data_IF_664515368308
#
_entry.id   IF_664515368308
#
_cell.length_a   1.000
_cell.length_b   1.000
_cell.length_c   1.000
_cell.angle_alpha   90.00
_cell.angle_beta   90.00
_cell.angle_gamma   90.00
#
_symmetry.space_group_name_H-M   'P 1'
#
loop_
_entity.id
_entity.type
_entity.pdbx_description
1 polymer ?
#
# COMPACT_ATOMS: atom_id res chain seq x y z
N UNK A 1 8.63 28.13 -0.98
CA UNK A 1 9.52 27.33 -1.29
C UNK A 1 9.26 27.00 -2.68
N UNK A 2 9.78 27.82 -3.91
CA UNK A 2 9.30 27.22 -5.11
C UNK A 2 9.58 25.90 -5.81
N UNK A 3 8.36 24.97 -6.89
CA UNK A 3 8.63 23.93 -7.40
C UNK A 3 10.18 23.60 -8.07
N UNK A 4 10.87 24.78 -8.42
CA UNK A 4 12.08 24.31 -9.05
C UNK A 4 12.86 23.96 -7.68
N UNK A 5 12.98 24.61 -7.05
CA UNK A 5 13.70 24.26 -5.40
C UNK A 5 12.97 22.87 -4.85
N UNK A 6 12.17 22.39 -5.16
CA UNK A 6 11.68 20.97 -4.94
C UNK A 6 12.61 20.32 -5.52
N UNK A 7 13.09 20.50 -6.97
CA UNK A 7 13.33 19.43 -7.72
C UNK A 7 15.53 19.87 -7.68
N UNK A 8 15.62 20.85 -7.28
CA UNK A 8 16.88 21.56 -7.45
C UNK A 8 17.45 21.60 -6.20
N UNK A 9 19.16 20.90 -6.33
CA UNK A 9 19.97 20.34 -5.60
C UNK A 9 20.48 19.21 -5.54
N UNK A 10 22.03 19.13 -5.24
CA UNK A 10 22.35 17.89 -5.72
C UNK A 10 22.03 16.17 -4.93
N UNK A 11 21.36 16.21 -3.96
CA UNK A 11 20.82 15.37 -3.23
C UNK A 11 19.27 14.97 -3.75
N UNK A 12 18.72 16.12 -4.04
CA UNK A 12 17.35 15.83 -5.18
C UNK A 12 17.54 15.18 -6.83
N UNK A 13 18.65 15.67 -7.36
CA UNK A 13 19.15 15.07 -8.37
C UNK A 13 19.88 13.81 -8.48
N UNK A 14 20.39 13.62 -7.49
CA UNK A 14 20.93 11.88 -6.88
C UNK A 14 19.71 11.24 -6.77
N UNK A 15 18.69 11.48 -6.19
CA UNK A 15 17.58 10.49 -5.83
C UNK A 15 16.73 10.55 -7.32
N UNK A 16 16.68 10.90 -7.87
CA UNK A 16 15.67 11.25 -9.24
C UNK A 16 16.91 10.31 -10.08
N UNK A 17 18.05 10.38 -10.75
CA UNK A 17 18.97 9.42 -10.99
C UNK A 17 19.20 7.96 -10.38
N UNK A 18 19.28 7.95 -8.92
CA UNK A 18 19.07 6.60 -8.58
C UNK A 18 17.60 6.06 -9.03
N UNK A 19 16.36 6.64 -8.80
CA UNK A 19 15.01 6.23 -9.49
C UNK A 19 15.21 5.67 -10.88
N UNK A 20 15.72 6.83 -11.77
CA UNK A 20 16.41 5.83 -13.34
C UNK A 20 16.91 4.65 -13.36
N UNK A 21 17.94 4.78 -12.50
CA UNK A 21 19.14 3.62 -12.89
C UNK A 21 18.10 1.94 -11.97
N UNK A 22 16.81 2.14 -10.97
CA UNK A 22 16.62 1.57 -10.33
C UNK A 22 15.35 0.98 -11.46
N UNK A 23 14.71 2.18 -11.59
CA UNK A 23 13.83 1.20 -13.02
C UNK A 23 14.12 0.21 -13.98
N UNK A 24 15.39 0.64 -14.41
CA UNK A 24 16.15 0.13 -15.92
C UNK A 24 16.73 -1.16 -14.78
N UNK A 25 17.08 -1.44 -13.68
CA UNK A 25 17.73 -2.52 -13.02
C UNK A 25 16.11 -3.41 -13.03
N UNK A 26 15.03 -3.19 -12.87
CA UNK A 26 13.76 -3.87 -12.03
C UNK A 26 12.84 -4.25 -13.54
N UNK A 27 13.39 -3.56 -14.94
CA UNK A 27 12.80 -3.70 -16.29
C UNK A 27 13.46 -4.93 -16.37
N UNK A 28 14.87 -5.29 -16.06
CA UNK A 28 15.64 -6.37 -16.16
C UNK A 28 15.59 -7.48 -15.44
N UNK A 29 14.79 -7.69 -14.16
CA UNK A 29 15.17 -8.46 -13.63
C UNK A 29 13.86 -9.73 -14.12
N UNK A 30 14.17 -10.98 -13.91
CA UNK A 30 13.44 -12.30 -14.39
C UNK A 30 11.85 -12.43 -14.39
N UNK A 31 11.27 -11.55 -13.00
CA UNK A 31 9.89 -11.84 -13.18
C UNK A 31 9.33 -10.12 -13.12
N UNK A 32 9.00 -10.24 -14.24
CA UNK A 32 8.14 -8.97 -14.21
C UNK A 32 6.75 -9.20 -13.58
N UNK A 33 6.38 -7.78 -13.35
CA UNK A 33 5.18 -7.28 -12.49
C UNK A 33 3.84 -7.58 -13.75
N UNK A 34 2.89 -8.26 -13.61
CA UNK A 34 1.57 -7.95 -14.61
C UNK A 34 1.20 -6.90 -15.30
N UNK A 35 1.31 -6.35 -16.68
CA UNK A 35 1.15 -5.55 -16.99
C UNK A 35 0.04 -4.56 -16.66
N UNK A 36 -1.35 -5.70 -17.01
CA UNK A 36 -3.07 -5.67 -15.98
C UNK A 36 -2.69 -6.19 -15.40
N UNK A 37 -2.24 -6.09 -13.74
CA UNK A 37 -2.11 -6.60 -12.66
C UNK A 37 -3.30 -6.55 -12.45
N UNK A 38 -4.71 -5.89 -12.84
CA UNK A 38 -6.10 -5.76 -11.94
C UNK A 38 -6.72 -5.25 -13.59
N UNK A 39 -6.96 -6.43 -14.08
CA UNK A 39 -7.66 -6.52 -15.68
C UNK A 39 -8.99 -5.28 -15.48
N UNK A 40 -9.63 -5.27 -14.47
CA UNK A 40 -10.85 -4.29 -13.80
C UNK A 40 -10.37 -2.80 -13.96
N UNK A 41 -9.01 -2.42 -12.98
CA UNK A 41 -8.63 -0.99 -13.51
C UNK A 41 -8.39 -0.60 -14.51
N UNK A 42 -7.44 -1.44 -15.03
CA UNK A 42 -6.91 -1.09 -16.39
C UNK A 42 -8.41 -0.42 -17.58
N UNK A 43 -9.20 -1.75 -17.48
CA UNK A 43 -10.16 -0.85 -18.44
C UNK A 43 -11.37 -0.01 -17.98
N UNK A 44 -11.67 -0.16 -16.49
CA UNK A 44 -12.79 1.00 -16.26
C UNK A 44 -12.00 2.67 -16.06
N UNK A 45 -10.10 2.24 -15.71
CA UNK A 45 -9.81 3.81 -16.00
C UNK A 45 -9.56 4.29 -17.71
N UNK A 46 -9.57 3.31 -18.56
CA UNK A 46 -9.85 3.53 -19.92
C UNK A 46 -10.99 4.06 -20.49
N UNK A 47 -12.32 3.54 -19.86
CA UNK A 47 -13.52 4.00 -20.39
C UNK A 47 -13.62 5.50 -19.51
N UNK A 48 -13.47 5.86 -18.00
CA UNK A 48 -13.09 6.79 -17.78
C UNK A 48 -12.36 7.97 -18.41
N UNK A 49 -11.18 7.52 -19.34
CA UNK A 49 -10.40 8.99 -19.95
C UNK A 49 -11.16 8.89 -21.58
N UNK A 50 -11.85 7.57 -21.70
CA UNK A 50 -12.77 8.12 -22.95
C UNK A 50 -13.57 8.40 -23.55
N UNK A 51 -14.93 8.13 -21.89
CA UNK A 51 -15.53 9.20 -21.47
C UNK A 51 -15.63 10.68 -21.41
N UNK A 52 -14.25 10.83 -20.54
CA UNK A 52 -13.86 12.32 -20.72
C UNK A 52 -13.87 12.66 -22.24
N UNK A 53 -12.86 12.22 -22.89
CA UNK A 53 -12.82 12.65 -24.16
C UNK A 53 -14.31 12.44 -25.36
N UNK A 54 -15.32 12.30 -24.47
CA UNK A 54 -16.70 12.23 -25.50
C UNK A 54 -16.74 11.38 -25.92
N UNK A 55 -15.50 10.11 -26.35
CA UNK A 55 -15.70 9.02 -27.06
C UNK A 55 -16.40 7.88 -26.87
N UNK A 56 -16.90 7.63 -25.73
CA UNK A 56 -17.71 6.97 -24.93
C UNK A 56 -19.08 7.23 -23.98
N UNK A 57 -19.83 6.51 -24.15
CA UNK A 57 -21.55 6.78 -23.51
C UNK A 57 -21.10 6.53 -22.09
N UNK A 58 -21.88 6.77 -21.06
CA UNK A 58 -22.43 7.03 -19.97
C UNK A 58 -22.41 5.50 -19.08
N UNK A 59 -22.70 4.64 -20.32
CA UNK A 59 -23.65 3.26 -20.07
C UNK A 59 -21.85 2.48 -19.95
N UNK A 60 -20.83 2.82 -20.69
CA UNK A 60 -19.52 1.86 -20.49
C UNK A 60 -18.59 2.71 -19.31
N UNK A 61 -19.02 3.83 -18.33
CA UNK A 61 -18.73 4.16 -17.72
C UNK A 61 -18.84 3.45 -16.18
N UNK A 62 -17.86 2.30 -15.93
CA UNK A 62 -18.24 1.89 -14.07
C UNK A 62 -16.31 2.17 -13.64
N UNK A 63 -16.70 2.34 -12.22
CA UNK A 63 -16.02 2.44 -11.28
C UNK A 63 -16.48 1.66 -9.83
N UNK A 64 -16.12 0.34 -10.06
CA UNK A 64 -16.15 -1.19 -9.66
C UNK A 64 -15.53 -0.84 -7.82
N UNK A 65 -14.24 -0.81 -7.95
CA UNK A 65 -13.39 -1.27 -6.75
C UNK A 65 -12.74 -0.27 -5.82
N UNK A 66 -12.19 0.51 -6.62
CA UNK A 66 -11.03 1.59 -6.01
C UNK A 66 -11.17 3.08 -6.87
N UNK A 67 -12.11 3.70 -6.37
CA UNK A 67 -12.39 5.05 -7.54
C UNK A 67 -11.54 5.76 -7.41
N UNK A 68 -10.63 5.56 -6.88
CA UNK A 68 -9.08 6.69 -6.87
C UNK A 68 -7.81 6.07 -7.27
N UNK A 69 -7.84 4.55 -7.96
CA UNK A 69 -6.97 4.41 -8.58
C UNK A 69 -7.59 4.51 -9.83
N UNK A 70 -8.66 4.25 -10.29
CA UNK A 70 -9.45 4.39 -11.45
C UNK A 70 -8.92 5.95 -12.58
N UNK A 71 -9.22 6.82 -11.31
CA UNK A 71 -8.73 8.25 -11.64
C UNK A 71 -7.36 8.36 -11.93
N UNK A 72 -6.75 8.13 -10.89
CA UNK A 72 -5.52 8.04 -10.96
C UNK A 72 -4.80 7.54 -12.29
N UNK A 73 -5.37 6.40 -13.21
CA UNK A 73 -4.71 5.67 -14.20
C UNK A 73 -5.55 6.51 -15.63
N UNK A 74 -6.73 7.16 -15.23
CA UNK A 74 -7.90 8.24 -16.18
C UNK A 74 -6.48 9.08 -16.85
N UNK A 75 -5.81 10.10 -15.59
CA UNK A 75 -5.59 10.85 -15.62
C UNK A 75 -4.00 10.70 -17.43
N UNK A 76 -2.69 9.79 -17.32
CA UNK A 76 -2.02 9.54 -18.67
C UNK A 76 -2.73 9.00 -19.36
N UNK A 77 -3.97 8.31 -19.55
CA UNK A 77 -5.01 7.42 -20.07
C UNK A 77 -5.61 8.71 -21.21
N UNK A 78 -6.01 9.47 -20.41
CA UNK A 78 -6.11 11.17 -21.65
C UNK A 78 -4.94 11.40 -22.11
N UNK A 79 -3.75 11.56 -22.06
CA UNK A 79 -3.01 12.26 -22.52
C UNK A 79 -2.67 11.22 -23.72
N UNK A 80 -3.35 10.17 -23.95
CA UNK A 80 -3.51 9.32 -25.05
C UNK A 80 -4.23 9.31 -25.94
N UNK A 81 -3.74 9.16 -27.62
CA UNK A 81 -4.78 8.59 -28.66
C UNK A 81 -6.08 8.22 -28.12
N UNK A 82 -7.28 8.46 -28.96
CA UNK A 82 -8.43 7.85 -28.44
C UNK A 82 -8.34 6.37 -29.41
N UNK A 83 -7.69 6.14 -29.97
CA UNK A 83 -7.65 4.67 -30.42
C UNK A 83 -6.50 3.89 -29.93
N UNK A 84 -5.64 4.72 -29.28
CA UNK A 84 -4.55 3.87 -28.45
C UNK A 84 -4.86 2.41 -28.04
N UNK A 85 -3.79 1.73 -28.39
CA UNK A 85 -4.13 0.01 -27.81
C UNK A 85 -3.73 0.10 -26.44
N UNK A 86 -3.72 -1.18 -25.90
CA UNK A 86 -3.66 -1.45 -24.50
C UNK A 86 -2.31 -1.74 -23.93
N UNK A 87 -1.46 -1.73 -24.93
CA UNK A 87 0.21 -1.66 -24.57
C UNK A 87 0.15 -0.59 -24.40
N UNK A 88 0.08 0.22 -25.22
CA UNK A 88 0.31 2.27 -25.61
C UNK A 88 -0.23 3.17 -24.46
N UNK A 89 -1.51 2.48 -24.33
CA UNK A 89 -1.71 2.33 -22.58
C UNK A 89 -0.87 2.15 -21.40
N UNK A 90 -0.11 1.07 -20.98
CA UNK A 90 0.59 0.34 -20.56
C UNK A 90 1.74 1.50 -20.31
N UNK A 91 2.24 1.41 -21.05
CA UNK A 91 3.72 2.52 -21.57
C UNK A 91 2.89 4.06 -21.02
N UNK A 92 1.87 4.41 -21.01
CA UNK A 92 1.42 5.78 -20.18
C UNK A 92 1.26 5.68 -18.92
N UNK A 93 0.73 4.35 -18.44
CA UNK A 93 0.46 4.72 -16.94
C UNK A 93 2.10 4.26 -16.41
N UNK A 94 2.83 3.33 -16.98
CA UNK A 94 3.84 2.96 -16.29
C UNK A 94 4.83 4.17 -16.36
N UNK A 95 4.73 5.00 -17.50
CA UNK A 95 5.60 6.21 -17.36
C UNK A 95 5.22 6.92 -15.96
N UNK A 96 3.67 7.66 -16.05
CA UNK A 96 3.24 8.01 -15.24
C UNK A 96 3.67 7.54 -13.64
N UNK A 97 3.01 6.38 -13.18
CA UNK A 97 3.86 5.50 -12.29
C UNK A 97 5.15 5.48 -12.11
N UNK A 98 6.27 6.03 -12.91
CA UNK A 98 7.74 6.22 -12.89
C UNK A 98 7.49 7.66 -11.99
N UNK A 99 6.95 8.38 -12.96
CA UNK A 99 7.58 10.20 -12.42
C UNK A 99 6.70 9.79 -10.88
N UNK A 100 5.46 9.30 -10.54
CA UNK A 100 4.91 9.75 -9.38
C UNK A 100 5.90 9.10 -8.03
N UNK A 101 6.73 7.92 -8.46
CA UNK A 101 7.49 6.81 -7.30
C UNK A 101 8.67 7.96 -7.25
N UNK A 102 8.92 8.56 -8.29
CA UNK A 102 10.00 9.55 -8.20
C UNK A 102 9.88 10.68 -7.53
N UNK A 103 8.83 11.09 -6.99
CA UNK A 103 7.96 12.33 -6.56
C UNK A 103 7.71 11.87 -5.67
N UNK A 104 7.36 10.68 -4.78
CA UNK A 104 7.46 9.92 -3.43
C UNK A 104 8.40 9.86 -2.78
N UNK A 105 9.77 9.23 -3.96
CA UNK A 105 10.71 9.25 -3.14
C UNK A 105 11.81 10.74 -2.41
N UNK A 106 11.50 11.59 -3.42
CA UNK A 106 11.66 13.33 -2.87
C UNK A 106 10.69 13.44 -2.30
N UNK A 107 9.64 13.25 -1.49
CA UNK A 107 8.67 13.44 -0.84
C UNK A 107 9.11 12.94 0.92
N UNK A 108 9.83 11.21 0.81
CA UNK A 108 10.05 10.84 1.75
C UNK A 108 11.66 11.24 2.14
N UNK A 109 12.51 11.91 1.27
CA UNK A 109 13.43 12.28 2.25
C UNK A 109 13.29 13.54 3.01
N UNK A 110 12.53 14.68 2.07
CA UNK A 110 12.29 15.94 2.25
C UNK A 110 11.71 15.75 3.68
N UNK A 111 10.45 14.85 3.90
CA UNK A 111 9.90 14.39 5.36
C UNK A 111 10.78 14.14 6.48
N UNK A 112 11.18 12.92 6.14
CA UNK A 112 12.29 12.17 7.16
C UNK A 112 13.20 13.73 8.01
N UNK A 113 13.81 14.48 6.42
CA UNK A 113 14.43 15.92 6.78
C UNK A 113 14.16 16.47 7.46
N UNK A 114 12.83 16.88 7.47
CA UNK A 114 12.00 17.79 8.23
C UNK A 114 11.56 17.03 9.49
N UNK A 115 11.51 15.85 9.60
CA UNK A 115 11.00 15.20 11.19
C UNK A 115 12.04 14.71 11.84
N UNK A 116 13.37 14.86 11.60
CA UNK A 116 14.75 14.30 12.25
C UNK A 116 15.95 14.85 11.34
N UNK A 117 16.52 14.58 10.47
CA UNK A 117 17.88 15.28 10.19
C UNK A 117 18.06 14.51 8.72
N UNK A 118 18.96 15.59 8.06
CA UNK A 118 19.52 15.31 6.67
C UNK A 118 19.77 13.96 5.93
N UNK A 119 20.66 13.12 7.24
CA UNK A 119 21.53 11.93 7.06
C UNK A 119 20.28 11.18 6.78
N UNK A 120 19.24 11.22 8.22
CA UNK A 120 18.02 9.85 7.84
C UNK A 120 17.13 9.95 6.57
N UNK A 121 17.39 11.55 6.31
CA UNK A 121 16.56 11.39 4.79
C UNK A 121 17.25 10.79 4.09
N UNK A 122 18.25 10.96 4.03
CA UNK A 122 19.43 9.58 2.40
C UNK A 122 19.29 8.15 2.66
N UNK A 123 19.38 8.07 4.15
CA UNK A 123 19.48 6.69 3.98
C UNK A 123 17.89 6.09 4.64
N UNK A 124 16.80 6.79 4.57
CA UNK A 124 15.42 6.21 3.92
C UNK A 124 15.48 6.13 2.94
N UNK A 125 16.05 6.98 2.16
CA UNK A 125 15.48 6.64 0.46
C UNK A 125 16.70 5.74 0.18
N UNK A 126 18.39 5.33 0.52
CA UNK A 126 19.11 4.40 0.10
C UNK A 126 18.38 2.88 0.84
N UNK A 127 17.48 2.75 1.98
CA UNK A 127 17.21 1.85 2.21
C UNK A 127 16.04 1.18 1.15
N UNK A 128 15.42 2.29 0.65
CA UNK A 128 14.27 1.83 -0.46
C UNK A 128 15.27 1.28 -1.93
N UNK A 129 16.36 2.01 -2.01
CA UNK A 129 17.04 1.82 -3.60
C UNK A 129 17.44 0.37 -2.83
N UNK A 130 18.09 -0.09 -1.98
CA UNK A 130 18.28 -1.84 -1.85
C UNK A 130 16.95 -2.52 -2.25
N UNK A 131 16.25 -2.18 -1.93
CA UNK A 131 14.79 -3.18 -1.87
C UNK A 131 13.46 -2.26 -2.48
N UNK A 132 13.98 -2.27 -4.13
CA UNK A 132 13.15 -1.64 -5.21
C UNK A 132 11.78 -2.16 -5.70
N UNK A 133 10.92 -2.31 -4.57
CA UNK A 133 9.81 -3.23 -4.82
C UNK A 133 8.79 -1.72 -5.29
N UNK A 134 9.08 -0.74 -4.78
CA UNK A 134 8.15 0.30 -5.74
C UNK A 134 8.30 0.38 -6.78
N UNK A 135 9.56 0.27 -7.10
CA UNK A 135 9.98 0.28 -8.98
C UNK A 135 9.26 -0.99 -9.39
N UNK A 136 9.16 -2.29 -9.14
CA UNK A 136 8.23 -3.67 -9.73
C UNK A 136 6.62 -3.06 -9.70
N UNK A 137 5.76 -2.58 -8.58
CA UNK A 137 4.94 -1.84 -8.20
C UNK A 137 4.47 -1.10 -9.77
N UNK A 138 5.48 -0.59 -9.81
CA UNK A 138 5.31 0.65 -10.94
C UNK A 138 5.50 0.10 -12.35
N UNK A 139 5.34 -0.55 -12.34
CA UNK A 139 5.36 -1.70 -14.01
C UNK A 139 4.11 -2.42 -13.90
N UNK A 140 3.25 -1.67 -13.15
CA UNK A 140 1.86 -2.62 -13.01
C UNK A 140 0.77 -1.45 -13.21
N UNK A 141 -0.06 -1.59 -14.01
CA UNK A 141 -1.56 -1.09 -13.27
C UNK A 141 -2.49 -1.54 -12.61
N UNK A 142 -1.84 -0.99 -11.04
CA UNK A 142 -2.42 -1.73 -10.04
C UNK A 142 -2.51 -0.43 -8.91
N UNK A 143 -3.18 -0.16 -7.90
CA UNK A 143 -3.55 0.36 -6.81
C UNK A 143 -2.18 0.62 -5.67
N UNK A 144 -1.55 0.03 -5.77
CA UNK A 144 -0.15 -0.35 -5.00
C UNK A 144 0.90 1.60 -4.73
N UNK A 145 0.88 1.57 -6.14
CA UNK A 145 1.82 2.82 -6.63
C UNK A 145 0.97 4.21 -5.77
N UNK A 146 0.03 4.37 -6.51
CA UNK A 146 -1.38 5.39 -6.14
C UNK A 146 -1.48 5.35 -4.62
N UNK A 147 -1.53 4.19 -3.79
CA UNK A 147 -1.78 4.02 -2.38
C UNK A 147 -0.46 4.86 -1.81
N UNK A 148 0.76 3.91 -2.09
CA UNK A 148 2.16 4.46 -1.77
C UNK A 148 2.25 5.92 -1.98
N UNK A 149 2.07 6.46 -2.94
CA UNK A 149 2.11 8.06 -2.81
C UNK A 149 1.52 8.85 -2.67
N UNK A 150 0.13 8.25 -2.14
CA UNK A 150 -0.98 9.11 -1.63
C UNK A 150 -0.54 9.13 0.24
N UNK A 151 0.18 7.87 0.60
CA UNK A 151 0.90 8.08 2.14
C UNK A 151 2.20 8.91 1.86
N UNK A 152 2.86 9.06 1.34
CA UNK A 152 4.37 9.66 1.09
C UNK A 152 3.27 11.14 1.10
N UNK A 153 2.60 11.76 0.48
CA UNK A 153 1.56 12.95 0.29
C UNK A 153 1.00 13.04 2.09
N UNK A 154 0.42 12.32 2.16
CA UNK A 154 0.02 12.53 4.10
C UNK A 154 1.42 12.97 5.06
N UNK A 155 2.48 12.22 4.65
CA UNK A 155 3.61 12.32 5.84
C UNK A 155 4.20 13.51 5.21
N UNK A 156 4.20 13.89 4.12
CA UNK A 156 5.33 15.32 4.04
C UNK A 156 4.20 16.32 4.54
N UNK A 157 2.52 16.18 4.02
CA UNK A 157 1.70 17.39 5.00
C UNK A 157 2.20 17.28 6.57
N UNK A 158 1.81 16.22 6.95
CA UNK A 158 2.26 16.28 8.36
C UNK A 158 3.67 16.76 8.65
N UNK A 159 4.96 16.92 7.73
CA UNK A 159 6.15 17.06 8.26
C UNK A 159 6.55 18.14 8.57
N UNK A 160 5.00 19.30 7.57
CA UNK A 160 5.03 20.35 7.41
C UNK A 160 4.64 21.25 8.68
N UNK A 161 3.36 19.92 8.84
CA UNK A 161 2.50 20.86 10.09
C UNK A 161 3.36 20.54 11.33
N UNK A 162 4.31 19.47 11.43
CA UNK A 162 5.60 19.20 12.64
C UNK A 162 6.32 20.63 12.66
N UNK A 163 6.85 21.10 12.04
CA UNK A 163 7.65 22.29 11.83
C UNK A 163 6.77 23.54 11.73
N UNK A 164 5.16 23.41 11.61
CA UNK A 164 4.52 25.08 12.08
C UNK A 164 3.27 24.28 11.99
N UNK A 165 2.46 24.17 12.69
CA UNK A 165 0.66 24.04 13.53
C UNK A 165 0.12 24.83 12.60
N UNK A 166 0.60 25.88 11.82
CA UNK A 166 -0.55 26.98 11.49
C UNK A 166 -0.19 26.71 9.59
N UNK A 167 0.69 25.92 8.97
CA UNK A 167 1.08 25.14 7.72
C UNK A 167 -0.13 25.40 7.28
N UNK A 168 -0.84 25.72 6.89
CA UNK A 168 -2.05 26.06 5.97
C UNK A 168 -2.04 24.31 4.83
N UNK A 169 -0.99 24.44 3.76
CA UNK A 169 -0.62 23.81 3.12
C UNK A 169 0.20 22.47 3.73
N UNK A 170 0.36 22.82 5.33
CA UNK A 170 0.45 21.01 5.30
C UNK A 170 -0.51 20.01 5.62
N UNK A 171 -1.67 20.77 6.55
CA UNK A 171 -2.80 20.23 6.46
C UNK A 171 -3.41 19.81 4.91
N UNK A 172 -3.97 20.67 3.90
CA UNK A 172 -4.32 20.11 2.97
C UNK A 172 -3.65 18.98 2.10
N UNK A 173 -2.23 19.48 2.39
CA UNK A 173 -1.70 17.82 1.95
C UNK A 173 -1.86 16.57 2.53
N UNK A 174 -2.19 16.50 3.86
CA UNK A 174 -1.86 15.68 4.93
C UNK A 174 -3.52 15.27 4.62
N UNK A 175 -4.62 16.14 4.53
CA UNK A 175 -5.82 15.36 4.16
C UNK A 175 -6.47 14.72 2.90
N UNK A 176 -5.74 15.50 1.93
CA UNK A 176 -5.47 14.78 0.18
C UNK A 176 -4.56 13.34 0.47
N UNK A 177 -3.60 13.43 0.92
CA UNK A 177 -2.61 12.16 0.95
C UNK A 177 -3.86 11.48 1.71
N UNK A 178 -4.28 11.55 3.07
CA UNK A 178 -5.30 10.45 3.73
C UNK A 178 -6.52 10.25 2.60
N UNK A 179 -7.25 11.05 1.99
CA UNK A 179 -8.47 10.79 1.36
C UNK A 179 -7.98 10.06 -0.28
N UNK A 180 -7.05 10.29 -0.51
CA UNK A 180 -6.69 9.53 -1.83
C UNK A 180 -6.15 8.11 -1.19
N UNK A 181 -5.63 7.80 0.21
CA UNK A 181 -5.19 6.70 0.69
C UNK A 181 -6.46 5.69 0.67
N UNK A 182 -7.19 6.26 0.98
CA UNK A 182 -8.90 5.35 1.15
C UNK A 182 -9.38 5.23 -0.03
N UNK A 183 -9.50 6.11 -1.17
CA UNK A 183 -10.00 6.16 -2.51
C UNK A 183 -9.43 4.98 -3.41
N UNK A 184 -7.98 4.92 -2.80
CA UNK A 184 -7.00 3.80 -3.87
C UNK A 184 -7.29 2.71 -2.98
N UNK A 185 -7.35 2.57 -1.65
CA UNK A 185 -7.74 1.51 -0.83
C UNK A 185 -8.37 1.56 0.20
N UNK A 186 -9.51 1.11 -0.34
CA UNK A 186 -10.70 1.28 0.56
C UNK A 186 -10.68 0.86 2.12
N UNK A 187 -9.83 -0.56 2.42
CA UNK A 187 -9.16 -1.07 3.29
C UNK A 187 -8.06 -0.31 4.61
N UNK A 188 -7.72 1.01 3.99
CA UNK A 188 -7.49 1.74 4.28
C UNK A 188 -7.99 2.86 5.23
N UNK A 189 -9.54 2.81 5.33
CA UNK A 189 -10.47 3.28 6.32
C UNK A 189 -10.30 3.40 7.43
N UNK A 190 -9.75 2.37 8.01
CA UNK A 190 -9.64 2.72 9.42
C UNK A 190 -8.59 3.15 9.98
N UNK A 191 -7.52 3.62 9.21
CA UNK A 191 -6.79 5.09 9.73
C UNK A 191 -7.91 6.06 10.31
N UNK A 192 -9.05 6.06 9.93
CA UNK A 192 -10.19 7.59 10.79
C UNK A 192 -10.20 7.12 12.10
N UNK A 193 -11.36 5.84 12.39
CA UNK A 193 -11.33 5.30 13.53
C UNK A 193 -9.93 5.49 15.02
N UNK A 194 -8.82 4.34 14.04
CA UNK A 194 -7.74 4.81 14.93
C UNK A 194 -7.02 6.13 15.15
N UNK A 195 -7.53 7.12 14.31
CA UNK A 195 -7.29 8.43 14.18
C UNK A 195 -7.39 9.14 15.41
N UNK A 196 -8.73 9.07 15.81
CA UNK A 196 -9.96 9.22 16.30
C UNK A 196 -9.57 8.75 18.40
N UNK A 197 -9.07 7.56 18.31
CA UNK A 197 -8.50 6.69 19.37
C UNK A 197 -7.10 7.16 19.48
N UNK A 198 -5.81 7.06 19.13
CA UNK A 198 -5.25 8.45 19.17
C UNK A 198 -5.03 9.64 19.34
N UNK A 199 -5.71 10.27 19.33
CA UNK A 199 -6.45 11.79 19.49
C UNK A 199 -6.89 11.68 20.98
N UNK A 200 -8.03 10.51 21.24
CA UNK A 200 -8.54 10.26 22.36
C UNK A 200 -7.67 9.62 23.97
N UNK A 201 -6.63 9.20 23.16
CA UNK A 201 -5.64 8.94 23.85
C UNK A 201 -4.73 9.82 23.97
N UNK A 202 -4.17 11.15 23.21
CA UNK A 202 -3.23 12.04 23.51
C UNK A 202 -4.18 12.82 24.44
N UNK A 203 -5.88 13.31 24.30
CA UNK A 203 -5.94 13.69 25.43
C UNK A 203 -6.17 13.79 26.92
N UNK A 204 -6.18 12.71 27.10
CA UNK A 204 -5.68 12.27 28.58
C UNK A 204 -4.38 12.51 28.96
N UNK A 205 -3.37 11.54 28.36
CA UNK A 205 -1.82 11.34 28.41
C UNK A 205 -0.81 12.75 27.79
N UNK A 206 -1.35 13.34 27.02
CA UNK A 206 -0.63 14.26 26.49
C UNK A 206 -1.50 15.81 25.93
N UNK A 207 -1.88 16.09 26.73
CA UNK A 207 -2.74 17.85 26.52
C UNK A 207 -1.94 18.65 25.23
N UNK A 208 -0.77 19.06 26.07
CA UNK A 208 -0.02 19.61 24.88
C UNK A 208 0.09 19.89 23.13
N UNK A 209 0.21 18.48 23.11
CA UNK A 209 -0.27 17.70 21.81
C UNK A 209 -1.34 17.97 21.26
N UNK A 210 -2.35 17.54 22.31
CA UNK A 210 -3.95 18.35 22.04
C UNK A 210 -4.42 19.52 21.48
N UNK A 211 -3.52 20.03 22.24
CA UNK A 211 -3.93 21.75 22.38
C UNK A 211 -3.25 22.12 20.99
N UNK A 212 -2.18 21.85 20.38
CA UNK A 212 -1.31 22.00 19.59
C UNK A 212 -1.93 21.62 17.87
N UNK A 213 -2.11 20.56 18.56
CA UNK A 213 -3.04 19.93 16.96
C UNK A 213 -4.52 18.85 17.05
N UNK A 214 -4.56 18.56 17.98
CA UNK A 214 -5.75 17.78 18.29
C UNK A 214 -6.85 18.00 17.48
N UNK A 215 -7.26 19.60 17.42
CA UNK A 215 -8.78 20.04 16.77
C UNK A 215 -8.59 19.99 15.33
N UNK A 216 -7.29 20.31 14.67
CA UNK A 216 -7.24 20.13 13.32
C UNK A 216 -6.98 19.01 12.42
N UNK A 217 -6.99 17.74 13.81
CA UNK A 217 -6.43 16.79 13.20
C UNK A 217 -7.77 15.62 13.14
N UNK A 218 -8.65 16.58 14.12
CA UNK A 218 -9.97 15.93 13.97
C UNK A 218 -10.64 16.07 12.56
N UNK A 219 -10.76 17.70 12.66
CA UNK A 219 -11.30 18.34 11.14
C UNK A 219 -10.30 17.47 9.60
N UNK A 220 -9.66 17.36 10.17
CA UNK A 220 -8.36 16.66 8.76
C UNK A 220 -9.51 15.10 8.80
N UNK A 221 -9.54 14.54 9.59
CA UNK A 221 -9.90 13.18 9.66
C UNK A 221 -11.45 13.18 9.34
N UNK A 222 -12.14 14.45 9.88
CA UNK A 222 -13.29 14.61 9.62
C UNK A 222 -13.45 14.43 7.77
N UNK A 223 -12.88 15.69 7.50
CA UNK A 223 -12.76 15.69 5.71
C UNK A 223 -12.61 14.64 5.03
N UNK A 224 -11.75 13.82 5.57
CA UNK A 224 -10.92 12.67 4.84
C UNK A 224 -12.08 11.83 4.70
N UNK A 225 -12.81 11.85 5.77
CA UNK A 225 -13.78 10.47 5.83
C UNK A 225 -15.17 10.96 5.07
N UNK A 226 -15.58 12.38 4.85
CA UNK A 226 -16.69 13.00 4.03
C UNK A 226 -16.42 12.82 2.82
N UNK A 227 -15.19 13.14 2.44
CA UNK A 227 -14.64 13.15 0.95
C UNK A 227 -14.22 11.62 0.70
N UNK A 228 -13.90 10.64 1.19
CA UNK A 228 -13.89 9.00 1.59
C UNK A 228 -15.59 8.58 1.22
N UNK A 229 -16.46 8.78 1.83
CA UNK A 229 -17.61 8.53 1.86
C UNK A 229 -18.59 8.83 0.51
N UNK A 230 -18.34 10.60 0.42
CA UNK A 230 -18.69 11.29 -0.77
C UNK A 230 -18.23 10.45 -2.02
N UNK A 231 -17.31 10.06 -2.29
CA UNK A 231 -16.59 9.73 -3.60
C UNK A 231 -16.82 8.28 -3.49
N UNK A 232 -17.28 7.40 -2.42
CA UNK A 232 -17.66 5.91 -2.97
C UNK A 232 -19.12 5.94 -2.99
N UNK A 233 -20.27 7.14 -2.39
CA UNK A 233 -21.17 6.84 -2.94
C UNK A 233 -21.42 7.98 -4.35
N UNK A 234 -20.96 8.48 -4.82
CA UNK A 234 -20.92 8.78 -6.61
C UNK A 234 -20.09 7.66 -7.06
N UNK A 235 -19.44 6.92 -6.79
CA UNK A 235 -18.81 5.58 -7.63
C UNK A 235 -20.08 4.89 -8.12
N UNK A 236 -20.71 4.34 -6.49
CA UNK A 236 -22.08 3.96 -6.94
C UNK A 236 -23.10 4.27 -7.36
N UNK A 237 -23.49 5.41 -7.62
CA UNK A 237 -24.02 5.87 -8.43
C UNK A 237 -23.79 5.70 -9.45
N UNK A 238 -22.58 6.14 -10.17
CA UNK A 238 -22.18 6.23 -11.18
C UNK A 238 -22.10 4.38 -12.02
N UNK A 239 -21.84 3.62 -11.10
CA UNK A 239 -21.57 2.03 -11.63
C UNK A 239 -23.16 1.77 -11.62
N UNK A 240 -24.10 2.54 -10.38
CA UNK A 240 -25.06 1.54 -10.61
C UNK A 240 -25.58 -0.05 -10.78
N UNK A 241 -26.93 -0.53 -11.46
CA UNK A 241 -26.68 -2.06 -11.42
C UNK A 241 -26.18 -2.39 -12.95
N UNK A 242 -25.30 -1.69 -13.11
CA UNK A 242 -24.15 -2.40 -13.92
C UNK A 242 -22.71 -3.50 -14.36
N UNK A 243 -22.53 -3.46 -12.29
CA UNK A 243 -21.67 -3.93 -12.23
C UNK A 243 -22.47 -5.16 -11.25
N UNK A 244 -22.21 -6.73 -11.70
CA UNK A 244 -23.06 -7.45 -10.43
C UNK A 244 -22.15 -7.96 -8.99
N UNK A 245 -20.91 -7.14 -8.83
CA UNK A 245 -20.36 -8.09 -7.36
C UNK A 245 -21.06 -5.76 -6.65
N UNK A 246 -21.34 -6.45 -5.11
CA UNK A 246 -21.73 -4.98 -4.31
C UNK A 246 -20.19 -5.43 -3.68
N UNK A 247 -19.86 -3.83 -3.18
CA UNK A 247 -18.40 -3.48 -2.68
C UNK A 247 -18.93 -4.82 -1.44
N UNK A 248 -19.98 -4.72 -0.54
CA UNK A 248 -20.11 -5.74 0.32
C UNK A 248 -19.44 -6.91 0.29
N UNK A 249 -20.55 -7.32 -1.17
CA UNK A 249 -19.92 -9.17 -1.34
C UNK A 249 -18.40 -9.00 -1.60
N UNK A 250 -17.82 -8.19 -2.25
CA UNK A 250 -16.24 -8.35 -2.07
C UNK A 250 -15.93 -8.23 -0.85
N UNK A 251 -16.01 -7.74 0.36
CA UNK A 251 -15.65 -7.45 1.77
C UNK A 251 -15.94 -9.12 2.22
N UNK A 252 -17.00 -9.83 2.23
CA UNK A 252 -17.18 -11.26 2.36
C UNK A 252 -16.39 -12.44 1.82
N UNK A 253 -16.59 -11.83 0.39
CA UNK A 253 -15.38 -12.97 -0.10
C UNK A 253 -14.30 -13.05 0.21
N UNK A 254 -13.30 -11.96 0.48
CA UNK A 254 -12.32 -11.63 1.45
C UNK A 254 -12.41 -11.72 2.25
N UNK A 255 -13.11 -11.65 3.67
CA UNK A 255 -13.33 -12.18 4.77
C UNK A 255 -13.37 -13.94 4.55
N UNK A 256 -14.20 -14.59 4.12
CA UNK A 256 -14.32 -15.75 3.70
C UNK A 256 -12.89 -16.29 3.13
N UNK A 257 -12.57 -16.10 2.34
CA UNK A 257 -10.91 -16.64 1.83
C UNK A 257 -9.89 -16.85 3.20
N UNK A 258 -10.24 -15.28 3.75
CA UNK A 258 -9.36 -15.09 4.90
C UNK A 258 -9.24 -16.14 5.74
N UNK A 259 -10.50 -16.54 6.25
CA UNK A 259 -11.26 -18.03 7.05
C UNK A 259 -10.07 -18.81 7.15
N UNK A 260 -10.00 -19.19 5.47
CA UNK A 260 -9.14 -20.06 5.23
C UNK A 260 -7.59 -19.94 5.27
N UNK A 261 -7.16 -18.96 4.93
CA UNK A 261 -6.08 -19.13 4.76
C UNK A 261 -5.00 -18.92 6.32
N UNK A 262 -4.15 -19.94 6.14
CA UNK A 262 -3.37 -20.35 7.21
C UNK A 262 -3.93 -20.91 8.11
N UNK A 263 -5.09 -21.59 7.80
CA UNK A 263 -5.95 -22.35 8.80
C UNK A 263 -5.17 -24.03 9.15
N UNK A 264 -5.02 -24.41 8.07
CA UNK A 264 -4.79 -25.80 8.61
C UNK A 264 -2.98 -25.88 8.05
N UNK A 265 -2.68 -24.67 7.43
CA UNK A 265 -1.25 -25.02 6.83
C UNK A 265 -0.60 -23.51 7.34
N UNK A 266 -0.48 -23.64 8.68
CA UNK A 266 0.46 -22.55 8.94
C UNK A 266 1.76 -21.97 8.51
N UNK A 267 2.33 -22.49 7.94
CA UNK A 267 3.59 -22.34 7.13
C UNK A 267 3.39 -22.50 5.47
N UNK A 268 2.15 -22.14 5.09
CA UNK A 268 1.84 -22.29 3.41
C UNK A 268 2.82 -21.26 2.94
N UNK A 269 4.10 -21.12 2.56
CA UNK A 269 4.83 -20.39 1.70
C UNK A 269 5.04 -20.92 0.33
N UNK A 270 4.01 -21.89 -0.23
CA UNK A 270 4.45 -22.57 -1.75
C UNK A 270 4.40 -21.56 -2.65
N UNK A 271 4.59 -21.93 -3.46
CA UNK A 271 4.59 -21.03 -5.21
C UNK A 271 3.05 -21.61 -5.30
N UNK A 272 2.45 -20.35 -5.80
CA UNK A 272 1.32 -20.26 -6.44
C UNK A 272 1.20 -19.83 -7.97
N UNK A 273 0.23 -20.37 -8.31
CA UNK A 273 -0.29 -20.06 -9.77
C UNK A 273 -1.35 -19.11 -9.40
N UNK A 274 -1.83 -17.92 -10.33
CA UNK A 274 -2.81 -17.28 -10.25
C UNK A 274 -4.31 -17.59 -10.29
N UNK A 275 -4.64 -18.91 -10.69
CA UNK A 275 -5.63 -19.54 -11.14
C UNK A 275 -5.85 -20.91 -10.47
N UNK A 276 -5.05 -21.64 -9.85
CA UNK A 276 -5.22 -22.68 -8.72
C UNK A 276 -3.78 -23.23 -8.09
N UNK A 277 -4.74 -23.70 -6.86
CA UNK A 277 -3.77 -24.26 -5.31
C UNK A 277 -4.35 -25.62 -5.46
N UNK A 278 -4.17 -26.08 -6.09
CA UNK A 278 -4.76 -27.61 -6.22
C UNK A 278 -4.15 -28.67 -5.22
N UNK A 279 -3.16 -27.95 -4.43
CA UNK A 279 -1.69 -28.83 -3.66
C UNK A 279 -2.48 -28.24 -1.98
N UNK A 280 -3.07 -27.43 -2.15
CA UNK A 280 -3.49 -26.36 -0.63
C UNK A 280 -4.37 -26.64 -0.34
N UNK A 281 -4.72 -27.48 1.11
CA UNK A 281 -6.45 -27.76 1.68
C UNK A 281 -6.86 -26.40 1.92
N UNK A 282 -6.05 -25.83 2.29
CA UNK A 282 -6.66 -24.63 2.90
C UNK A 282 -7.62 -23.42 1.53
N UNK A 283 -6.80 -23.99 0.12
CA UNK A 283 -7.50 -23.36 -0.91
C UNK A 283 -8.70 -24.75 -0.94
N UNK A 284 -8.59 -25.55 -1.36
CA UNK A 284 -9.66 -26.91 -0.94
C UNK A 284 -10.59 -26.32 -0.19
N UNK A 285 -10.74 -26.64 0.84
CA UNK A 285 -11.49 -26.22 1.74
C UNK A 285 -12.36 -24.83 1.79
N UNK A 286 -12.03 -23.69 1.71
CA UNK A 286 -12.33 -22.53 0.79
C UNK A 286 -13.20 -22.66 -0.54
N UNK A 287 -12.76 -23.28 -0.96
CA UNK A 287 -13.27 -23.68 -2.29
C UNK A 287 -14.76 -24.76 -2.40
N UNK A 288 -14.75 -25.35 -1.59
CA UNK A 288 -15.45 -26.38 -0.95
C UNK A 288 -16.64 -25.65 -0.67
N UNK A 289 -16.06 -25.02 0.59
CA UNK A 289 -17.28 -23.87 1.49
C UNK A 289 -17.70 -23.03 0.86
N UNK A 290 -17.08 -22.20 -0.33
CA UNK A 290 -18.08 -20.81 -1.36
C UNK A 290 -18.92 -21.91 -2.08
N UNK A 291 -18.61 -23.09 -2.20
CA UNK A 291 -19.95 -23.78 -3.17
C UNK A 291 -21.60 -24.26 -2.72
N UNK A 292 -20.18 -24.87 -1.38
CA UNK A 292 -21.66 -24.90 -0.08
C UNK A 292 -22.18 -23.80 0.37
N UNK A 293 -21.94 -22.85 0.23
CA UNK A 293 -22.28 -21.25 1.09
C UNK A 293 -23.21 -20.90 -0.28
N UNK A 294 -22.80 -20.86 -1.56
CA UNK A 294 -23.43 -20.79 -2.36
C UNK A 294 -24.55 -21.49 -3.09
N UNK A 295 -24.86 -23.03 -2.76
CA UNK A 295 -25.76 -24.04 -2.89
C UNK A 295 -26.60 -23.71 -1.81
N UNK A 296 -26.47 -23.46 -0.66
CA UNK A 296 -27.44 -23.08 0.37
C UNK A 296 -28.37 -21.32 0.17
N UNK A 297 -27.68 -20.60 -0.26
CA UNK A 297 -28.36 -19.50 -1.00
C UNK A 297 -29.17 -19.60 -1.94
N UNK A 298 -29.27 -20.42 -3.09
CA UNK A 298 -29.72 -21.02 -4.09
C UNK A 298 -31.34 -21.75 -3.64
N UNK A 299 -30.56 -22.85 -2.78
CA UNK A 299 -31.82 -23.51 -2.88
C UNK A 299 -32.88 -22.68 -1.31
N UNK A 300 -32.27 -22.33 -0.56
CA UNK A 300 -33.32 -21.49 0.29
C UNK A 300 -33.61 -20.19 -0.15
N UNK A 301 -33.56 -19.70 -1.03
CA UNK A 301 -33.53 -18.14 -1.50
C UNK A 301 -33.01 -17.22 -0.89
N UNK A 302 -31.68 -17.51 -0.10
CA UNK A 302 -31.35 -16.25 1.36
C UNK A 302 -30.38 -15.56 0.50
N UNK A 303 -29.99 -14.26 0.29
CA UNK A 303 -28.90 -13.74 0.01
C UNK A 303 -27.25 -14.10 0.28
N UNK A 304 -26.70 -13.99 -0.69
CA UNK A 304 -25.46 -14.73 -0.64
C UNK A 304 -24.62 -13.76 0.20
N UNK A 305 -24.65 -12.95 0.52
CA UNK A 305 -23.73 -11.82 1.49
C UNK A 305 -24.56 -12.29 2.95
N UNK A 306 -25.90 -12.53 2.97
CA UNK A 306 -26.28 -12.61 4.43
C UNK A 306 -26.00 -14.12 4.82
N UNK A 307 -25.59 -15.21 4.09
CA UNK A 307 -25.38 -16.62 4.27
C UNK A 307 -23.87 -16.56 4.47
N UNK A 308 -22.87 -15.93 3.65
CA UNK A 308 -21.63 -15.74 4.28
C UNK A 308 -21.45 -14.89 5.28
N UNK A 309 -21.82 -13.85 5.67
CA UNK A 309 -21.67 -13.18 6.76
C UNK A 309 -22.51 -13.96 8.04
N UNK A 310 -23.31 -14.90 8.09
CA UNK A 310 -23.53 -15.66 9.25
C UNK A 310 -22.67 -16.37 9.47
N UNK A 311 -21.91 -17.24 8.20
CA UNK A 311 -20.85 -18.35 8.49
C UNK A 311 -19.59 -17.55 9.08
N UNK A 312 -19.05 -16.52 8.67
CA UNK A 312 -18.12 -16.23 9.25
C UNK A 312 -17.98 -15.53 10.57
N UNK A 313 -19.21 -14.75 10.90
CA UNK A 313 -19.89 -14.54 12.34
C UNK A 313 -19.68 -16.24 13.31
N UNK A 314 -20.53 -17.02 12.48
CA UNK A 314 -20.23 -18.39 13.58
C UNK A 314 -18.89 -18.65 13.51
N UNK A 315 -18.11 -18.95 12.54
CA UNK A 315 -16.68 -19.22 12.11
C UNK A 315 -16.06 -18.95 13.21
N UNK A 316 -15.68 -17.70 13.53
CA UNK A 316 -15.31 -16.66 14.77
C UNK A 316 -15.33 -16.79 16.17
N UNK A 317 -16.90 -17.32 16.67
CA UNK A 317 -17.11 -17.38 17.68
C UNK A 317 -16.67 -18.36 18.24
N UNK A 318 -16.85 -20.11 16.92
CA UNK A 318 -16.91 -21.53 17.33
C UNK A 318 -15.04 -21.47 17.24
N UNK A 319 -14.37 -21.02 16.78
CA UNK A 319 -12.82 -21.35 16.49
C UNK A 319 -12.13 -20.08 16.94
N UNK A 320 -12.23 -19.15 18.16
CA UNK A 320 -11.54 -18.20 18.66
C UNK A 320 -9.76 -18.47 18.91
N UNK A 321 -9.98 -19.53 19.05
CA UNK A 321 -8.17 -19.85 18.95
C UNK A 321 -7.09 -19.75 17.50
N UNK A 322 -8.20 -20.72 16.94
CA UNK A 322 -7.55 -20.59 15.45
C UNK A 322 -7.82 -19.27 14.59
N UNK A 323 -9.01 -18.50 14.93
CA UNK A 323 -8.86 -17.13 14.66
C UNK A 323 -7.96 -16.10 15.36
N UNK A 324 -7.33 -16.40 16.25
CA UNK A 324 -6.68 -16.19 16.74
C UNK A 324 -4.64 -16.03 16.46
N UNK A 325 -4.66 -17.39 16.12
CA UNK A 325 -3.62 -17.76 15.59
C UNK A 325 -3.00 -17.89 14.09
N UNK A 326 -4.40 -17.27 12.89
CA UNK A 326 -4.25 -17.18 12.12
C UNK A 326 -4.23 -15.61 11.59
N UNK A 327 -5.06 -15.17 12.67
CA UNK A 327 -4.43 -13.28 12.72
C UNK A 327 -3.05 -12.98 12.78
N UNK A 328 -2.36 -13.29 13.92
CA UNK A 328 -0.54 -13.31 13.97
C UNK A 328 0.01 -14.33 12.75
N UNK A 329 0.00 -15.34 12.36
CA UNK A 329 0.70 -15.90 11.15
C UNK A 329 0.28 -15.12 10.02
N UNK A 330 -0.90 -14.23 9.51
CA UNK A 330 -0.68 -13.18 8.69
C UNK A 330 -0.16 -12.09 8.89
N UNK A 331 0.06 -11.67 9.96
CA UNK A 331 0.68 -10.06 10.51
C UNK A 331 2.26 -10.41 10.18
N UNK A 332 2.78 -11.65 10.05
CA UNK A 332 4.21 -12.30 9.87
C UNK A 332 4.60 -12.26 8.72
N UNK A 333 3.24 -12.79 8.03
CA UNK A 333 3.17 -13.31 6.20
C UNK A 333 3.12 -11.88 5.60
N UNK A 334 2.68 -10.86 5.83
CA UNK A 334 2.63 -9.69 5.45
C UNK A 334 3.71 -9.03 5.29
N UNK A 335 4.66 -9.38 6.30
CA UNK A 335 6.19 -9.23 6.46
C UNK A 335 7.58 -9.35 5.76
N UNK A 336 7.01 -10.97 5.18
CA UNK A 336 7.78 -11.56 4.23
C UNK A 336 7.42 -11.55 2.44
N UNK A 337 8.57 -11.55 2.17
CA UNK A 337 8.81 -11.33 0.88
C UNK A 337 8.87 -12.15 -0.53
N UNK A 338 8.19 -12.91 -0.60
CA UNK A 338 7.92 -13.78 -1.70
C UNK A 338 7.69 -13.58 -2.75
N UNK A 339 8.61 -14.32 -3.82
CA UNK A 339 8.03 -14.13 -5.40
C UNK A 339 7.26 -15.50 -6.08
N UNK A 340 6.07 -15.08 -5.74
CA UNK A 340 5.36 -16.35 -6.14
C UNK A 340 4.82 -16.25 -7.86
N UNK A 341 5.48 -15.75 -8.59
CA UNK A 341 5.18 -15.46 -10.25
C UNK A 341 6.21 -16.51 -11.28
N UNK A 342 7.51 -16.67 -10.09
CA UNK A 342 8.37 -17.88 -10.82
C UNK A 342 8.62 -19.02 -10.52
N UNK A 343 8.86 -20.16 -10.64
CA UNK A 343 9.05 -21.34 -10.16
C UNK A 343 10.95 -21.40 -9.92
N UNK A 344 11.17 -21.70 -8.60
CA UNK A 344 12.67 -21.16 -8.09
C UNK A 344 13.44 -21.88 -9.07
N UNK A 345 13.23 -23.16 -9.68
CA UNK A 345 14.13 -23.82 -10.92
C UNK A 345 13.63 -23.01 -11.92
N UNK A 346 12.98 -21.88 -12.39
CA UNK A 346 13.21 -21.27 -13.55
C UNK A 346 13.79 -20.20 -13.61
N UNK A 347 13.87 -19.49 -12.28
CA UNK A 347 14.88 -18.56 -12.08
C UNK A 347 16.16 -18.00 -13.09
N UNK A 348 15.94 -17.06 -13.54
CA UNK A 348 17.55 -16.16 -14.07
C UNK A 348 17.57 -14.96 -13.82
N UNK A 349 18.42 -14.84 -13.54
CA UNK A 349 18.90 -13.32 -13.30
C UNK A 349 20.61 -13.20 -13.45
N UNK A 350 20.50 -12.69 -15.34
CA UNK A 350 22.24 -12.78 -15.55
C UNK A 350 23.02 -14.33 -15.51
N UNK A 351 24.28 -14.16 -14.58
CA UNK A 351 25.05 -15.37 -14.63
C UNK A 351 23.77 -16.36 -13.21
N UNK A 352 23.34 -15.37 -12.74
CA UNK A 352 22.54 -16.32 -11.06
C UNK A 352 21.02 -16.62 -11.78
N UNK A 353 21.34 -18.59 -11.68
CA UNK A 353 20.00 -18.92 -12.43
C UNK A 353 19.96 -20.24 -11.37
N UNK A 354 18.68 -20.58 -11.40
CA UNK A 354 17.82 -22.04 -10.08
C UNK A 354 17.80 -21.86 -9.48
N UNK A 355 17.39 -22.65 -8.84
CA UNK A 355 16.45 -22.91 -7.35
C UNK A 355 17.47 -22.45 -6.20
N UNK A 356 18.92 -22.19 -6.12
CA UNK A 356 19.91 -21.79 -5.13
C UNK A 356 19.76 -20.43 -5.25
N UNK A 357 19.71 -19.56 -6.37
CA UNK A 357 19.42 -17.81 -6.66
C UNK A 357 18.12 -17.16 -6.44
N UNK A 358 17.04 -18.37 -6.71
CA UNK A 358 15.90 -17.62 -6.35
C UNK A 358 16.04 -18.05 -4.57
N UNK A 359 16.40 -18.83 -4.27
CA UNK A 359 16.29 -18.57 -2.45
C UNK A 359 17.28 -17.64 -1.76
N UNK A 360 17.99 -17.43 -2.31
CA UNK A 360 19.58 -16.45 -2.13
C UNK A 360 18.63 -15.36 -2.27
N UNK A 361 18.40 -14.91 -3.42
CA UNK A 361 17.77 -13.64 -3.56
C UNK A 361 16.50 -12.94 -2.74
N UNK A 362 15.83 -14.21 -2.21
CA UNK A 362 14.43 -13.91 -1.11
C UNK A 362 15.26 -13.79 0.35
N UNK A 363 16.13 -14.71 0.50
CA UNK A 363 16.91 -14.97 2.05
C UNK A 363 17.55 -12.84 2.03
N UNK A 364 18.22 -12.43 1.02
CA UNK A 364 18.88 -11.22 0.99
C UNK A 364 18.03 -10.27 0.78
N UNK A 365 16.59 -10.36 0.42
CA UNK A 365 15.80 -9.76 0.44
C UNK A 365 14.77 -9.67 1.54
N UNK A 366 14.40 -10.50 2.30
CA UNK A 366 14.07 -10.82 4.11
C UNK A 366 15.13 -10.26 5.10
N UNK A 367 16.33 -10.43 4.34
CA UNK A 367 17.38 -9.96 5.46
C UNK A 367 17.04 -8.71 5.53
N UNK A 368 17.11 -7.59 4.71
CA UNK A 368 17.09 -6.19 4.82
C UNK A 368 16.12 -6.08 5.42
N UNK A 369 14.93 -6.84 4.87
CA UNK A 369 13.15 -6.71 5.99
C UNK A 369 13.64 -6.35 6.97
N UNK A 370 13.92 -7.65 8.02
CA UNK A 370 14.20 -7.50 9.18
C UNK A 370 14.94 -6.30 9.64
N UNK A 371 16.02 -6.31 8.74
CA UNK A 371 16.82 -5.12 9.50
C UNK A 371 15.90 -3.86 9.73
N UNK A 372 15.17 -3.38 8.43
CA UNK A 372 14.67 -2.62 8.83
C UNK A 372 13.32 -2.96 9.74
N UNK A 373 13.12 -3.81 9.72
CA UNK A 373 11.94 -3.99 11.00
C UNK A 373 12.64 -4.10 12.43
N UNK A 374 13.77 -4.52 12.48
CA UNK A 374 14.35 -3.97 13.76
C UNK A 374 15.03 -2.82 13.99
N UNK A 375 15.19 -1.91 13.04
CA UNK A 375 15.38 -0.44 12.80
C UNK A 375 13.62 0.18 13.35
N UNK A 376 12.96 -0.32 13.34
CA UNK A 376 11.29 0.23 13.86
C UNK A 376 11.51 -0.18 15.14
N UNK A 377 11.83 -1.01 15.37
CA UNK A 377 12.03 -1.66 16.59
C UNK A 377 12.91 -0.68 18.03
N UNK A 378 14.16 -0.68 17.52
CA UNK A 378 15.12 0.25 18.02
C UNK A 378 14.35 1.64 18.18
N UNK A 379 13.50 2.18 17.19
CA UNK A 379 12.63 3.41 17.32
C UNK A 379 11.78 3.63 18.24
N UNK A 380 10.81 2.45 18.30
CA UNK A 380 10.15 2.11 19.39
C UNK A 380 10.48 2.55 20.38
N UNK A 381 11.16 1.62 21.00
CA UNK A 381 11.98 1.73 22.12
C UNK A 381 12.78 3.02 22.67
N UNK A 382 13.01 3.57 21.19
CA UNK A 382 14.13 4.56 22.35
C UNK A 382 13.47 5.97 21.87
N UNK A 383 12.36 6.01 21.02
CA UNK A 383 11.57 7.40 20.93
C UNK A 383 10.98 7.69 21.96
N UNK A 384 10.82 8.49 23.04
CA UNK A 384 10.31 9.26 23.67
C UNK A 384 8.87 9.97 23.50
N UNK A 385 8.84 10.41 22.26
CA UNK A 385 7.38 11.41 21.71
C UNK A 385 6.54 10.70 20.43
N UNK A 386 6.30 9.54 20.91
CA UNK A 386 5.38 8.57 19.82
C UNK A 386 4.20 9.20 19.25
N UNK A 387 3.87 10.31 20.03
CA UNK A 387 2.30 10.95 19.42
C UNK A 387 2.34 11.77 18.34
N UNK A 388 3.95 12.46 17.92
CA UNK A 388 4.41 13.05 17.03
C UNK A 388 3.98 12.50 15.40
N UNK A 389 4.33 10.33 15.65
CA UNK A 389 4.52 9.89 15.02
C UNK A 389 2.62 8.82 14.29
N UNK A 390 1.94 9.23 14.87
CA UNK A 390 0.62 8.55 14.97
C UNK A 390 0.34 8.53 13.45
N UNK A 391 0.70 9.36 12.82
CA UNK A 391 -0.27 9.20 11.12
C UNK A 391 0.36 7.45 10.92
N UNK A 392 2.10 7.35 11.19
CA UNK A 392 2.92 6.68 10.79
C UNK A 392 2.22 4.94 11.45
N UNK A 393 1.90 5.19 12.79
CA UNK A 393 1.67 3.96 13.69
C UNK A 393 -0.17 3.73 13.11
N UNK A 394 -0.78 4.68 12.82
CA UNK A 394 -2.28 4.80 12.55
C UNK A 394 -2.47 3.80 10.94
N UNK A 395 -1.71 3.93 9.83
CA UNK A 395 -1.45 3.34 8.38
C UNK A 395 -1.04 1.81 9.25
N UNK A 396 0.01 1.79 9.67
CA UNK A 396 0.23 0.31 9.64
C UNK A 396 -0.57 -0.56 10.68
N UNK A 397 -0.76 -0.19 11.73
CA UNK A 397 -1.95 -0.91 12.53
C UNK A 397 -3.30 -1.09 11.53
N UNK A 398 -3.68 -0.07 10.96
CA UNK A 398 -5.17 -0.16 9.85
C UNK A 398 -4.52 -1.30 9.11
N UNK A 399 -3.79 -1.38 8.53
CA UNK A 399 -3.53 -2.71 7.40
C UNK A 399 -3.38 -4.12 8.20
N UNK A 400 -2.69 -3.94 9.12
CA UNK A 400 -2.06 -4.82 9.68
C UNK A 400 -3.70 -5.65 10.28
N UNK A 401 -4.42 -4.82 10.88
CA UNK A 401 -6.12 -5.09 11.54
C UNK A 401 -6.80 -5.94 10.64
N UNK A 402 -6.73 -4.91 9.10
CA UNK A 402 -7.77 -5.32 8.15
C UNK A 402 -7.38 -6.47 7.61
N UNK A 403 -5.76 -6.46 7.33
CA UNK A 403 -5.83 -8.16 6.77
C UNK A 403 -5.23 -9.44 7.65
N UNK A 404 -5.03 -8.94 8.73
CA UNK A 404 -4.91 -9.93 9.73
C UNK A 404 -6.51 -10.67 9.72
N UNK A 405 -7.53 -10.43 10.07
CA UNK A 405 -8.53 -10.36 10.08
C UNK A 405 -9.30 -11.02 9.13
N UNK A 406 -8.98 -10.47 7.66
CA UNK A 406 -9.69 -10.67 6.38
C UNK A 406 -8.54 -11.76 5.44
N UNK A 407 -7.68 -11.21 4.47
CA UNK A 407 -7.27 -11.42 3.30
C UNK A 407 -5.74 -10.89 3.78
N UNK A 408 -4.41 -11.65 3.67
CA UNK A 408 -3.32 -10.59 3.47
C UNK A 408 -2.31 -11.03 2.23
N UNK A 409 -1.63 -10.17 1.81
CA UNK A 409 -0.56 -10.88 0.64
C UNK A 409 0.54 -9.32 1.31
N UNK A 410 1.55 -9.60 0.95
CA UNK A 410 3.18 -8.69 1.20
C UNK A 410 2.39 -7.52 0.92
N UNK A 411 2.35 -7.58 -0.77
CA UNK A 411 1.99 -6.82 -1.47
C UNK A 411 0.60 -5.47 -0.59
N UNK A 412 -0.08 -5.95 -0.01
CA UNK A 412 -0.88 -4.85 1.04
C UNK A 412 -0.19 -4.28 2.32
N UNK A 413 0.35 -4.89 2.37
CA UNK A 413 1.68 -3.94 3.52
C UNK A 413 2.38 -3.11 2.80
N UNK A 414 2.35 -2.82 0.95
CA UNK A 414 3.02 -1.98 0.53
C UNK A 414 3.13 -0.34 0.75
N UNK A 415 1.52 0.15 0.78
CA UNK A 415 1.19 1.56 1.27
C UNK A 415 2.25 2.21 2.25
N UNK A 416 2.05 0.98 3.57
CA UNK A 416 2.42 1.11 4.89
C UNK A 416 4.35 1.64 4.73
N UNK A 417 4.78 1.07 3.63
CA UNK A 417 6.33 0.79 3.39
C UNK A 417 7.18 2.54 3.74
N UNK A 418 6.72 3.40 2.95
CA UNK A 418 7.40 4.88 3.65
C UNK A 418 7.58 4.79 4.98
N UNK A 419 6.49 4.94 5.74
CA UNK A 419 6.53 4.86 7.51
C UNK A 419 7.57 3.70 7.23
N UNK A 420 7.75 2.52 6.90
CA UNK A 420 8.60 1.44 8.20
C UNK A 420 10.09 1.79 7.45
N UNK A 421 10.44 2.81 6.36
CA UNK A 421 11.91 2.98 5.89
C UNK A 421 12.14 4.12 6.87
N UNK A 422 11.39 5.26 6.53
CA UNK A 422 11.39 6.22 7.30
C UNK A 422 11.77 5.79 9.02
N UNK A 423 11.07 5.42 9.52
CA UNK A 423 11.17 4.76 11.16
C UNK A 423 12.39 3.71 10.86
N UNK A 424 12.54 3.12 10.48
CA UNK A 424 13.20 1.90 10.11
C UNK A 424 14.96 2.36 10.12
N UNK A 425 14.60 3.64 9.31
CA UNK A 425 16.15 4.56 9.18
C UNK A 425 16.33 5.35 9.98
N UNK A 426 15.88 6.18 11.30
CA UNK A 426 16.17 6.54 12.25
C UNK A 426 16.26 5.93 13.34
N UNK A 427 15.75 4.95 13.32
CA UNK A 427 16.35 3.57 14.63
C UNK A 427 17.63 3.06 14.24
N UNK A 428 18.00 2.26 13.01
CA UNK A 428 19.10 1.89 12.42
C UNK A 428 20.18 2.95 12.72
N UNK A 429 19.97 4.26 12.36
CA UNK A 429 20.50 5.24 12.25
C UNK A 429 21.43 5.65 14.15
N UNK A 430 20.48 5.23 14.85
CA UNK A 430 21.47 5.06 15.89
C UNK A 430 22.68 4.47 16.84
N UNK A 431 22.67 2.97 15.70
CA UNK A 431 23.50 2.44 16.09
C UNK A 431 24.58 3.09 15.28
N UNK A 432 26.41 3.05 15.89
CA UNK A 432 27.28 3.70 15.11
C UNK A 432 27.93 2.88 14.24
N UNK A 433 27.49 1.67 13.76
CA UNK A 433 27.91 1.24 12.09
C UNK A 433 27.36 2.33 10.89
N UNK A 434 26.20 2.33 11.85
CA UNK A 434 25.10 2.97 10.15
C UNK A 434 25.58 4.45 10.34
N UNK A 435 25.54 5.22 11.48
CA UNK A 435 25.88 6.50 11.10
C UNK A 435 26.92 7.02 10.86
N UNK A 436 28.31 6.02 11.16
CA UNK A 436 29.18 6.64 10.23
C UNK A 436 29.21 6.41 9.09
N UNK A 437 28.76 5.44 8.89
CA UNK A 437 28.73 5.10 7.20
C UNK A 437 27.72 6.57 6.66
N UNK A 438 26.56 6.30 6.93
CA UNK A 438 26.31 7.40 6.36
C UNK A 438 26.40 8.91 6.33
N UNK A 439 27.40 9.27 7.85
CA UNK A 439 27.54 10.62 7.95
C UNK A 439 28.73 10.98 6.40
N UNK A 440 29.55 9.85 6.38
CA UNK A 440 30.77 10.29 5.77
C UNK A 440 29.98 10.07 4.18
N UNK A 441 29.13 9.03 3.99
CA UNK A 441 28.38 9.17 2.75
C UNK A 441 27.85 10.60 2.24
N UNK A 442 27.13 11.27 3.29
CA UNK A 442 26.57 12.70 3.23
C UNK A 442 27.27 13.78 2.85
N UNK A 443 28.66 13.58 3.75
CA UNK A 443 29.84 14.42 3.21
C UNK A 443 30.69 14.46 2.32
N UNK A 444 30.68 13.28 1.24
CA UNK A 444 30.88 13.11 -0.16
C UNK A 444 30.09 13.71 -0.77
N UNK A 445 28.69 13.87 -1.18
CA UNK A 445 27.87 14.11 -2.07
C UNK A 445 27.33 15.62 -1.36
N UNK A 446 27.91 16.39 -0.53
CA UNK A 446 27.40 17.74 -0.12
C UNK A 446 28.50 18.63 -0.61
#
# INVERSE_FOLDING_TARGET
MGLLNFFSGKINLLIIGLSVLMMVAVLNLPFKAKPFGDNDIHRESKNAALYLKGKVGYDQLIISKAPGTIVYFAIPYLLAPSNATDDQLWYYGVFFNFLIVTLSLLMIYKSATNLFSKEVGLFSVLLMVVFPIHCYYALSIIGETAAFFSFCLAIYGWSKVQQNSDKKLGWILMVLGISFMILNRPNTLLILPIGFLFLGYFYFKRKEFFLKYGKKIVFSLLISGVIGFASLEAAKAITGTKYHYTQQGALNYVLLQGRYQFRNEPTDFRFWDHTQRADSKDYKDWKKKFGELENLSKNNNIPLNDVYKSFIVNDFINNPFISVRQFFVKLFYGQVYIINSIKPQEFKLGIFQGSLAYWTLILVINSINVLITIGVFIFLFTSKSKSYYWLFWSIIISLLLFHGLSYMEPRYMFPARPAFFILGAVGLYRLLFFRIKIDNLKKRIS
#
